data_IF_967062503742
#
_entry.id   IF_967062503742
#
_cell.length_a   1.000
_cell.length_b   1.000
_cell.length_c   1.000
_cell.angle_alpha   90.00
_cell.angle_beta   90.00
_cell.angle_gamma   90.00
#
_symmetry.space_group_name_H-M   'P 1'
#
loop_
_entity.id
_entity.type
_entity.pdbx_description
1 polymer ?
#
# COMPACT_ATOMS: atom_id res chain seq x y z
N UNK A 1 -6.41 14.41 1.98
CA UNK A 1 -6.03 15.38 2.59
C UNK A 1 -4.52 15.50 2.83
N UNK A 2 -3.80 16.38 2.98
CA UNK A 2 -2.10 16.70 3.49
C UNK A 2 -1.63 16.29 4.65
N UNK A 3 -0.72 15.23 5.48
CA UNK A 3 -0.48 15.23 6.53
C UNK A 3 -0.37 16.92 8.04
N UNK A 4 -0.18 17.47 7.26
CA UNK A 4 -0.53 18.84 8.36
C UNK A 4 -1.52 19.70 8.83
N UNK A 5 -1.84 19.53 7.31
CA UNK A 5 -3.78 19.45 8.00
C UNK A 5 -4.30 18.23 8.61
N UNK A 6 -3.84 17.06 8.26
CA UNK A 6 -4.67 15.64 9.19
C UNK A 6 -4.06 15.66 9.85
N UNK A 7 -2.72 16.46 11.00
CA UNK A 7 -2.22 15.85 12.17
C UNK A 7 -3.01 17.31 12.95
N UNK A 8 -3.50 18.63 12.64
CA UNK A 8 -4.28 19.47 13.15
C UNK A 8 -5.55 18.74 13.49
N UNK A 9 -6.43 18.19 12.76
CA UNK A 9 -7.57 18.13 12.79
C UNK A 9 -7.73 16.85 13.71
N UNK A 10 -6.63 15.93 13.96
CA UNK A 10 -6.59 14.78 14.70
C UNK A 10 -6.34 15.00 16.05
N UNK A 11 -5.43 15.74 16.10
CA UNK A 11 -5.23 16.98 17.54
C UNK A 11 -6.28 17.64 18.25
N UNK A 12 -7.00 18.55 17.07
CA UNK A 12 -8.09 18.70 17.81
C UNK A 12 -9.52 17.83 18.20
N UNK A 13 -9.24 16.49 17.34
CA UNK A 13 -10.30 15.70 17.87
C UNK A 13 -9.62 15.15 19.12
N UNK A 14 -8.80 14.89 19.16
CA UNK A 14 -7.91 13.64 20.40
C UNK A 14 -8.09 14.90 21.65
N UNK A 15 -7.91 16.26 21.54
CA UNK A 15 -7.97 16.73 22.97
C UNK A 15 -9.45 17.18 23.08
N UNK A 16 -10.81 17.29 22.30
CA UNK A 16 -12.14 17.26 22.43
C UNK A 16 -12.50 15.63 23.04
N UNK A 17 -12.43 14.61 23.01
CA UNK A 17 -12.67 13.20 22.69
C UNK A 17 -11.67 12.38 23.56
N UNK A 18 -12.70 11.26 24.03
CA UNK A 18 -11.84 10.30 25.48
C UNK A 18 -11.05 9.24 24.13
N UNK A 19 -10.60 8.34 24.08
CA UNK A 19 -9.87 7.42 23.38
C UNK A 19 -11.16 6.27 23.74
N UNK A 20 -11.29 5.46 22.81
CA UNK A 20 -11.86 4.23 22.66
C UNK A 20 -11.47 2.43 23.62
N UNK A 21 -12.31 2.12 24.19
CA UNK A 21 -12.22 1.04 24.32
C UNK A 21 -11.09 0.01 23.59
N UNK A 22 -10.47 -0.98 24.70
CA UNK A 22 -9.38 -2.03 23.68
C UNK A 22 -10.59 -2.94 22.60
N UNK A 23 -11.97 -2.89 23.35
CA UNK A 23 -12.85 -3.90 22.40
C UNK A 23 -13.07 -3.49 21.02
N UNK A 24 -12.92 -1.90 20.48
CA UNK A 24 -13.36 -1.03 20.09
C UNK A 24 -12.21 -0.67 18.62
N UNK A 25 -11.53 -0.98 19.62
CA UNK A 25 -9.54 -0.83 18.38
C UNK A 25 -9.73 -1.66 18.27
N UNK A 26 -9.66 -3.16 18.93
CA UNK A 26 -9.45 -4.39 18.28
C UNK A 26 -10.47 -4.78 16.99
N UNK A 27 -11.77 -4.42 17.19
CA UNK A 27 -13.11 -4.45 16.12
C UNK A 27 -12.57 -3.47 14.73
N UNK A 28 -11.70 -2.54 15.00
CA UNK A 28 -11.57 -2.02 13.56
C UNK A 28 -10.29 -2.55 13.49
N UNK A 29 -9.01 -1.96 14.19
CA UNK A 29 -8.08 -3.30 13.33
C UNK A 29 -8.35 -4.28 13.01
N UNK A 30 -9.19 -5.74 13.50
CA UNK A 30 -9.81 -6.66 12.82
C UNK A 30 -10.60 -6.77 11.43
N UNK A 31 -11.23 -5.34 11.17
CA UNK A 31 -12.03 -5.19 9.61
C UNK A 31 -10.68 -4.53 8.75
N UNK A 32 -9.56 -3.79 9.55
CA UNK A 32 -8.83 -3.10 8.37
C UNK A 32 -7.87 -4.68 8.17
N UNK A 33 -7.44 -5.23 9.18
CA UNK A 33 -6.85 -6.58 8.54
C UNK A 33 -7.36 -7.33 7.75
N UNK A 34 -8.91 -7.50 7.69
CA UNK A 34 -9.17 -8.68 6.83
C UNK A 34 -9.70 -8.08 5.44
N UNK A 35 -9.95 -6.60 5.56
CA UNK A 35 -10.19 -5.96 4.31
C UNK A 35 -8.71 -5.63 3.08
N UNK A 36 -7.18 -5.20 4.06
CA UNK A 36 -6.14 -5.64 3.67
C UNK A 36 -5.64 -6.68 3.25
N UNK A 37 -6.00 -7.82 4.10
CA UNK A 37 -5.37 -9.00 3.55
C UNK A 37 -6.37 -9.55 2.27
N UNK A 38 -7.50 -9.03 2.16
CA UNK A 38 -8.65 -9.82 1.14
C UNK A 38 -8.09 -9.11 0.58
N UNK A 39 -7.62 -8.15 -0.11
CA UNK A 39 -7.35 -6.93 -1.40
C UNK A 39 -6.27 -7.78 -2.59
N UNK A 40 -5.09 -8.45 -1.98
CA UNK A 40 -4.20 -8.57 -2.84
C UNK A 40 -3.29 -8.13 -3.12
N UNK A 41 -3.31 -6.01 -2.71
CA UNK A 41 -1.94 -5.48 -2.63
C UNK A 41 -1.13 -5.70 -1.78
N UNK A 42 -1.00 -6.74 -0.87
CA UNK A 42 0.03 -7.18 0.22
C UNK A 42 0.14 -8.57 0.25
N UNK A 43 1.04 -9.01 -0.02
CA UNK A 43 2.01 -10.30 0.43
C UNK A 43 2.19 -10.59 1.89
N UNK A 44 2.40 -9.51 2.39
CA UNK A 44 2.63 -9.75 4.48
C UNK A 44 2.12 -8.51 4.93
N UNK A 45 1.08 -9.04 6.29
CA UNK A 45 0.23 -7.86 6.61
C UNK A 45 0.21 -8.33 8.10
N UNK A 46 0.35 -7.46 8.77
CA UNK A 46 0.34 -7.69 10.10
C UNK A 46 -0.24 -6.41 11.15
N UNK A 47 -0.73 -6.60 11.84
CA UNK A 47 -1.78 -5.62 12.86
C UNK A 47 -2.17 -5.47 14.03
N UNK A 48 -1.04 -4.28 14.90
CA UNK A 48 -1.53 -4.47 16.41
C UNK A 48 -2.10 -3.35 16.90
N UNK A 49 -2.07 -2.96 18.03
CA UNK A 49 -2.84 -1.77 18.81
C UNK A 49 -1.85 -1.82 19.81
N UNK A 50 -1.89 0.03 19.93
CA UNK A 50 -0.70 0.41 21.53
C UNK A 50 -2.26 0.51 22.52
N UNK A 51 -1.57 0.14 23.58
CA UNK A 51 -2.46 0.53 25.39
C UNK A 51 -2.22 1.47 25.69
N UNK A 52 -1.64 2.65 24.74
CA UNK A 52 -1.65 3.81 25.17
C UNK A 52 -3.23 4.54 25.05
N UNK A 53 -2.89 5.71 25.76
CA UNK A 53 -4.24 7.32 25.83
C UNK A 53 -4.59 7.37 24.22
N UNK A 54 -3.69 6.97 22.91
CA UNK A 54 -4.41 7.21 21.68
C UNK A 54 -4.70 6.04 21.12
N UNK A 55 -4.84 4.76 21.95
CA UNK A 55 -5.06 3.13 21.05
C UNK A 55 -5.21 3.63 19.75
N UNK A 56 -3.69 3.58 19.38
CA UNK A 56 -3.37 3.28 18.12
C UNK A 56 -3.12 1.92 17.10
N UNK A 57 -4.13 1.63 16.22
CA UNK A 57 -3.97 0.70 15.36
C UNK A 57 -3.34 0.99 14.25
N UNK A 58 -1.82 -0.20 14.64
CA UNK A 58 -0.82 -0.51 13.68
C UNK A 58 -1.11 -1.23 12.37
N UNK A 59 -0.55 -0.75 10.84
CA UNK A 59 -0.44 -2.12 10.28
C UNK A 59 0.89 -2.10 9.63
N UNK A 60 1.79 -3.07 9.11
CA UNK A 60 2.69 -3.13 8.67
C UNK A 60 2.71 -4.14 7.69
N UNK A 61 2.71 -3.73 6.05
CA UNK A 61 2.45 -4.54 5.10
C UNK A 61 3.21 -4.72 4.42
N UNK A 62 3.55 -5.49 3.30
CA UNK A 62 4.50 -5.32 2.19
C UNK A 62 3.36 -5.91 0.71
N UNK A 63 4.11 -5.17 0.09
CA UNK A 63 3.34 -4.86 -1.51
C UNK A 63 3.34 -6.33 -2.07
N UNK A 64 2.33 -7.13 -2.79
CA UNK A 64 2.71 -7.92 -3.64
C UNK A 64 3.35 -7.87 -4.83
N UNK A 65 3.75 -9.25 -5.32
CA UNK A 65 4.77 -8.88 -6.23
C UNK A 65 4.25 -8.01 -7.52
N UNK A 66 4.69 -6.95 -8.00
CA UNK A 66 4.27 -6.22 -9.11
C UNK A 66 3.61 -5.20 -8.71
N UNK A 67 3.08 -4.94 -7.85
CA UNK A 67 2.17 -3.74 -6.96
C UNK A 67 3.30 -2.52 -5.89
N UNK A 68 2.97 -1.60 -7.21
CA UNK A 68 3.96 -0.43 -6.42
C UNK A 68 3.12 0.33 -5.27
N UNK A 69 4.24 1.10 -4.52
CA UNK A 69 3.81 1.61 -3.29
C UNK A 69 2.62 2.49 -3.41
N UNK A 70 2.47 3.38 -4.30
CA UNK A 70 1.38 4.42 -5.38
C UNK A 70 0.40 3.60 -4.84
N UNK A 71 -0.11 2.63 -5.93
CA UNK A 71 -0.70 1.75 -6.42
C UNK A 71 -1.53 0.98 -5.00
N UNK A 72 -0.73 0.54 -3.89
CA UNK A 72 -0.88 0.14 -2.28
C UNK A 72 -2.29 1.45 -1.86
N UNK A 73 -1.03 2.56 -2.11
CA UNK A 73 -1.53 3.65 -1.29
C UNK A 73 -3.23 4.34 -2.02
N UNK A 74 -3.52 3.87 -3.27
CA UNK A 74 -4.82 4.59 -3.94
C UNK A 74 -5.95 3.14 -3.38
N UNK A 75 -5.22 1.85 -3.29
CA UNK A 75 -5.99 0.49 -2.94
C UNK A 75 -6.38 0.77 -1.49
N UNK A 76 -5.54 0.92 -0.35
CA UNK A 76 -5.95 1.19 1.25
C UNK A 76 -6.78 2.07 1.00
N UNK A 77 -6.70 3.56 0.43
CA UNK A 77 -7.87 4.80 0.59
C UNK A 77 -9.19 4.17 0.36
N UNK A 78 -8.96 3.25 -0.89
CA UNK A 78 -10.57 2.89 -1.04
C UNK A 78 -10.90 1.86 0.20
N UNK A 79 -9.95 1.31 0.36
CA UNK A 79 -9.97 0.08 1.61
C UNK A 79 -10.61 0.71 3.14
N UNK A 80 -9.99 2.12 3.14
CA UNK A 80 -10.23 3.07 4.53
C UNK A 80 -11.54 3.20 4.33
N UNK A 81 -11.88 4.36 3.57
CA UNK A 81 -13.49 4.69 2.84
C UNK A 81 -14.26 3.54 3.07
N UNK A 82 -14.34 2.47 2.74
CA UNK A 82 -15.27 1.22 2.42
C UNK A 82 -15.04 0.71 4.04
N UNK A 83 -14.36 0.60 5.33
CA UNK A 83 -14.01 0.05 6.44
C UNK A 83 -14.42 1.35 7.09
N UNK A 84 -14.88 2.11 7.35
CA UNK A 84 -15.09 3.54 7.82
C UNK A 84 -16.45 3.86 7.40
N UNK A 85 -16.90 3.64 6.52
CA UNK A 85 -18.40 4.11 5.94
C UNK A 85 -19.43 4.62 6.86
N UNK A 86 -19.45 3.38 7.67
CA UNK A 86 -21.03 3.47 8.78
C UNK A 86 -20.22 4.31 10.09
N UNK A 87 -19.00 5.01 10.19
CA UNK A 87 -18.61 5.53 11.19
C UNK A 87 -19.16 7.26 11.10
N UNK A 88 -19.44 7.93 12.16
CA UNK A 88 -19.87 9.40 12.51
C UNK A 88 -19.02 10.16 11.64
N UNK A 89 -17.77 10.14 12.11
CA UNK A 89 -16.71 11.10 11.59
C UNK A 89 -15.78 9.94 11.59
N UNK A 90 -14.57 10.36 10.14
CA UNK A 90 -13.40 10.01 9.54
C UNK A 90 -12.53 10.97 9.36
N UNK A 91 -11.39 11.11 9.31
CA UNK A 91 -10.05 11.72 8.74
C UNK A 91 -8.77 10.84 8.44
N UNK A 92 -8.40 11.13 7.34
CA UNK A 92 -7.64 10.39 6.56
C UNK A 92 -6.59 11.32 5.44
N UNK A 93 -5.30 10.76 5.47
CA UNK A 93 -4.04 11.22 5.10
C UNK A 93 -3.64 9.82 4.09
N UNK A 94 -3.05 10.20 3.07
CA UNK A 94 -1.95 9.09 2.37
C UNK A 94 -0.64 9.75 1.54
N UNK A 95 0.17 9.07 1.78
CA UNK A 95 1.35 9.61 1.25
C UNK A 95 1.87 8.23 0.61
N UNK A 96 2.79 8.50 -0.05
CA UNK A 96 3.71 7.53 -1.15
C UNK A 96 4.91 8.50 -1.67
N UNK A 97 5.53 7.46 -1.25
CA UNK A 97 7.19 7.45 -1.54
C UNK A 97 7.24 6.63 -2.63
N UNK A 98 8.63 6.30 -3.30
CA UNK A 98 9.44 5.27 -4.36
C UNK A 98 9.19 4.46 -3.18
N UNK A 99 9.40 4.33 -2.57
CA UNK A 99 9.80 3.25 -1.27
C UNK A 99 9.17 3.08 -0.11
N UNK A 100 8.20 3.94 0.17
CA UNK A 100 7.01 3.21 1.16
C UNK A 100 5.61 3.93 0.74
N UNK A 101 4.87 3.33 0.99
CA UNK A 101 3.34 3.58 1.29
C UNK A 101 2.84 3.92 2.77
N UNK A 102 1.98 5.03 3.08
CA UNK A 102 1.77 5.39 4.65
C UNK A 102 0.60 5.87 4.39
N UNK A 103 -0.81 5.67 5.30
CA UNK A 103 -2.15 5.61 5.61
C UNK A 103 -1.68 6.06 7.16
N UNK A 104 -2.54 7.64 7.89
CA UNK A 104 -2.80 7.81 9.00
C UNK A 104 -4.00 7.89 8.92
N UNK A 105 -4.99 7.69 9.44
CA UNK A 105 -6.42 7.89 9.65
C UNK A 105 -6.56 7.94 11.31
N UNK A 106 -7.89 8.33 11.34
CA UNK A 106 -8.81 8.98 12.65
C UNK A 106 -9.94 8.86 12.92
N UNK A 107 -10.59 7.97 13.43
CA UNK A 107 -11.84 8.02 13.65
C UNK A 107 -12.67 7.96 15.25
N UNK A 108 -14.16 8.63 14.63
CA UNK A 108 -14.84 8.24 15.89
C UNK A 108 -15.79 7.25 15.87
N UNK A 109 -15.89 6.31 16.75
CA UNK A 109 -17.10 4.43 16.83
C UNK A 109 -18.09 5.32 17.46
N UNK A 110 -18.66 6.01 18.49
CA UNK A 110 -20.06 6.08 18.85
C UNK A 110 -20.62 7.43 19.11
N UNK A 111 -21.52 7.87 19.66
CA UNK A 111 -22.09 8.78 19.93
C UNK A 111 -21.46 10.17 20.79
N UNK A 112 -20.29 9.64 21.42
CA UNK A 112 -19.61 9.94 22.93
C UNK A 112 -18.70 10.45 22.55
N UNK A 113 -18.28 10.11 20.98
CA UNK A 113 -17.44 10.71 19.92
C UNK A 113 -15.95 10.09 20.27
N UNK A 114 -15.72 8.65 21.10
CA UNK A 114 -14.69 7.92 21.54
C UNK A 114 -14.03 8.18 19.91
N UNK A 115 -12.22 8.16 20.21
CA UNK A 115 -12.21 8.19 18.97
C UNK A 115 -10.83 7.27 18.88
N UNK A 116 -10.31 6.78 17.72
CA UNK A 116 -9.49 5.55 17.75
C UNK A 116 -8.35 6.31 16.44
N UNK A 117 -6.64 6.22 16.53
CA UNK A 117 -6.13 6.64 15.38
C UNK A 117 -5.72 5.54 14.52
N UNK A 118 -4.88 5.03 13.30
CA UNK A 118 -4.46 4.17 12.76
C UNK A 118 -3.76 4.87 12.10
N UNK A 119 -2.54 3.70 11.81
CA UNK A 119 -0.96 4.09 11.14
C UNK A 119 -0.89 3.02 10.20
N UNK A 120 -1.23 3.13 8.94
CA UNK A 120 -0.98 1.69 8.36
C UNK A 120 0.70 1.87 6.94
N UNK A 121 1.63 1.27 7.19
CA UNK A 121 2.83 1.68 6.26
C UNK A 121 2.91 0.03 5.24
N UNK A 122 3.28 0.12 4.24
CA UNK A 122 3.60 -0.63 3.14
C UNK A 122 4.64 -0.32 2.21
N UNK A 123 5.95 -1.32 2.99
CA UNK A 123 7.50 -1.52 1.71
C UNK A 123 7.00 -1.99 0.69
N UNK A 124 7.89 -1.98 -0.75
CA UNK A 124 7.85 -2.55 -1.51
C UNK A 124 7.96 -4.27 -1.31
N UNK A 125 7.65 -4.80 -2.93
CA UNK A 125 7.68 -5.93 -2.41
C UNK A 125 9.28 -6.19 -2.96
N UNK A 126 9.64 -7.23 -2.16
CA UNK A 126 10.96 -8.09 -2.22
C UNK A 126 11.35 -8.30 -3.43
N UNK A 127 11.96 -7.65 -4.52
CA UNK A 127 12.73 -8.16 -5.79
C UNK A 127 13.27 -9.04 -5.47
N UNK A 128 12.98 -10.12 -5.64
CA UNK A 128 13.84 -11.71 -5.76
C UNK A 128 14.76 -11.86 -6.95
N UNK A 129 16.05 -11.11 -6.89
CA UNK A 129 17.11 -11.22 -8.45
C UNK A 129 17.06 -12.41 -9.00
N UNK A 130 16.24 -13.35 -8.79
CA UNK A 130 16.15 -14.50 -9.89
C UNK A 130 15.01 -13.62 -11.23
N UNK A 131 14.60 -12.85 -11.20
CA UNK A 131 13.48 -12.65 -12.12
C UNK A 131 14.50 -11.44 -12.99
N UNK A 132 15.31 -10.73 -12.96
CA UNK A 132 16.21 -9.71 -13.34
C UNK A 132 16.78 -10.40 -14.06
N UNK A 133 17.78 -11.21 -14.42
CA UNK A 133 17.92 -12.28 -14.98
C UNK A 133 18.05 -12.70 -16.51
N UNK A 134 16.36 -13.31 -16.04
CA UNK A 134 15.33 -13.34 -17.40
C UNK A 134 14.56 -12.80 -18.28
N UNK A 135 14.43 -11.62 -18.14
CA UNK A 135 14.31 -10.45 -18.54
C UNK A 135 15.24 -9.99 -19.44
N UNK A 136 16.82 -9.69 -18.95
CA UNK A 136 17.98 -9.39 -19.79
C UNK A 136 18.28 -10.58 -20.68
N UNK A 137 18.19 -11.41 -20.36
CA UNK A 137 18.81 -12.99 -21.38
C UNK A 137 18.26 -12.83 -22.56
N UNK A 138 16.69 -12.29 -22.69
CA UNK A 138 15.37 -12.22 -23.61
C UNK A 138 15.59 -11.20 -24.60
N UNK A 139 16.24 -10.19 -24.06
CA UNK A 139 16.21 -8.77 -25.15
C UNK A 139 17.77 -9.07 -26.21
N UNK A 140 18.52 -10.09 -25.73
CA UNK A 140 19.74 -10.31 -26.39
C UNK A 140 20.03 -11.08 -27.18
N UNK A 141 18.83 -12.11 -27.09
CA UNK A 141 18.37 -13.16 -28.02
C UNK A 141 18.06 -12.90 -29.31
N UNK A 142 16.82 -11.82 -29.08
CA UNK A 142 16.39 -11.16 -30.27
C UNK A 142 16.92 -10.73 -31.41
N UNK A 143 18.38 -9.95 -30.77
CA UNK A 143 19.13 -9.13 -31.26
C UNK A 143 20.20 -9.76 -32.38
N UNK A 144 20.53 -10.93 -31.98
CA UNK A 144 21.39 -11.37 -32.63
C UNK A 144 21.11 -12.52 -33.69
N UNK A 145 19.54 -12.32 -34.10
CA UNK A 145 18.69 -13.53 -35.28
C UNK A 145 18.77 -12.68 -36.28
N UNK A 146 18.85 -11.46 -36.04
CA UNK A 146 18.42 -10.44 -37.34
C UNK A 146 19.92 -9.94 -38.02
N UNK A 147 20.73 -10.47 -37.42
CA UNK A 147 22.10 -9.86 -38.12
C UNK A 147 22.82 -10.84 -39.17
N UNK A 148 22.63 -11.97 -39.20
CA UNK A 148 23.33 -12.78 -40.55
C UNK A 148 22.59 -13.22 -41.67
N UNK A 149 22.19 -13.10 -42.26
CA UNK A 149 22.02 -12.84 -43.70
C UNK A 149 21.86 -11.38 -44.68
N UNK A 150 23.07 -11.36 -45.62
CA UNK A 150 23.62 -10.42 -46.28
C UNK A 150 25.28 -10.29 -46.40
N UNK A 151 25.87 -11.72 -47.36
CA UNK A 151 25.89 -11.62 -48.47
C UNK A 151 27.26 -12.32 -48.65
N UNK A 152 28.18 -12.51 -50.10
CA UNK A 152 27.44 -11.88 -51.58
C UNK A 152 28.03 -13.35 -52.22
N UNK A 153 27.11 -12.98 -53.59
CA UNK A 153 28.28 -13.79 -54.78
C UNK A 153 27.43 -13.31 -55.97
N UNK A 154 29.34 -12.33 -56.18
CA UNK A 154 28.75 -12.22 -57.91
C UNK A 154 29.41 -13.61 -58.94
N UNK A 155 29.06 -13.75 -60.16
CA UNK A 155 29.47 -13.67 -61.52
C UNK A 155 29.10 -14.74 -61.98
N UNK A 156 29.00 -14.18 -63.58
CA UNK A 156 28.56 -14.78 -64.76
C UNK A 156 27.49 -15.90 -65.05
N UNK A 157 26.75 -15.49 -65.97
CA UNK A 157 26.50 -16.05 -67.52
C UNK A 157 26.86 -17.29 -67.79
N UNK A 158 26.16 -17.79 -68.33
CA UNK A 158 25.83 -18.07 -69.75
C UNK A 158 24.68 -18.58 -70.98
N UNK A 159 24.02 -17.83 -71.86
CA UNK A 159 23.06 -18.37 -73.12
C UNK A 159 22.73 -17.58 -73.95
#
# INVERSE_FOLDING_TARGET
MDFTSFHKLRTAVQENAHPADDRAAAKLRHSLETAVAASGLFSEVEFGHTDDAGQMVIGVCRCADGVLPWEAGMGVERLWLTATADLRWECHTVGCTDSLMELEGAVTIDESGHYITVHVVAEPAVVSRVSLVAQDGRRDEAAETAGIQAEPARLSVPG
#
